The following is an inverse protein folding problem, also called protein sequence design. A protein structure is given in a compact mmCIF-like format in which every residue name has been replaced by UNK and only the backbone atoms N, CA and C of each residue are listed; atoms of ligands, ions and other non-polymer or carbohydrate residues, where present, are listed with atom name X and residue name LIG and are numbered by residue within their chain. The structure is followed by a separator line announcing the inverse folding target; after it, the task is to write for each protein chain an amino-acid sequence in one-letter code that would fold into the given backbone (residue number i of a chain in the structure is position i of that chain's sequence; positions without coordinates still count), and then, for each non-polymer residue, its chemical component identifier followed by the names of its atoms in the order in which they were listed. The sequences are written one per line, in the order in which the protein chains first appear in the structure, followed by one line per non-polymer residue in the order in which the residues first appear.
data_IF_290330639701
#
_entry.id   IF_290330639701
#
_cell.length_a   1.000
_cell.length_b   1.000
_cell.length_c   1.000
_cell.angle_alpha   90.00
_cell.angle_beta   90.00
_cell.angle_gamma   90.00
#
_symmetry.space_group_name_H-M   'P 1'
#
loop_
_entity.id
_entity.type
_entity.pdbx_description
1 polymer ?
#
# COMPACT_ATOMS: atom_id res chain seq x y z
N UNK A 1 -17.71 12.57 -11.47
CA UNK A 1 -19.62 12.55 -12.00
C UNK A 1 -19.81 10.97 -12.18
N UNK A 2 -19.62 10.87 -13.18
CA UNK A 2 -20.09 9.53 -13.99
C UNK A 2 -19.16 7.98 -12.76
N UNK A 3 -17.92 8.52 -12.57
CA UNK A 3 -17.14 7.14 -11.65
C UNK A 3 -18.21 7.11 -10.37
N UNK A 4 -18.17 8.31 -9.62
CA UNK A 4 -19.13 8.09 -8.27
C UNK A 4 -20.55 7.25 -8.49
N UNK A 5 -21.27 7.80 -9.47
CA UNK A 5 -22.38 7.25 -10.23
C UNK A 5 -22.24 5.36 -10.06
N UNK A 6 -21.27 5.49 -10.59
CA UNK A 6 -20.83 4.03 -11.14
C UNK A 6 -20.60 3.07 -9.51
N UNK A 7 -19.59 3.73 -8.67
CA UNK A 7 -19.79 2.94 -7.61
C UNK A 7 -21.15 2.93 -6.60
N UNK A 8 -21.97 3.97 -6.95
CA UNK A 8 -23.33 4.03 -5.80
C UNK A 8 -23.72 2.80 -6.33
N UNK A 9 -24.14 2.57 -8.31
CA UNK A 9 -24.80 1.94 -8.56
C UNK A 9 -24.41 0.26 -8.22
N UNK A 10 -23.26 0.14 -8.19
CA UNK A 10 -22.97 -1.23 -7.73
C UNK A 10 -22.49 -1.43 -6.16
N UNK A 11 -23.11 -0.22 -5.19
CA UNK A 11 -22.92 0.05 -3.92
C UNK A 11 -21.42 -0.40 -3.10
N UNK A 12 -20.60 -0.06 -4.19
CA UNK A 12 -19.19 0.14 -3.93
C UNK A 12 -18.57 1.39 -2.64
N UNK A 13 -18.19 0.85 -1.77
CA UNK A 13 -17.62 1.72 -0.80
C UNK A 13 -16.52 2.61 -0.30
N UNK A 14 -15.73 1.68 -1.32
CA UNK A 14 -14.12 2.01 -1.24
C UNK A 14 -13.81 2.36 -2.66
N UNK A 15 -13.07 3.60 -2.68
CA UNK A 15 -12.28 3.93 -4.08
C UNK A 15 -10.92 3.88 -3.53
N UNK A 16 -10.24 3.73 -5.06
CA UNK A 16 -8.68 4.10 -5.10
C UNK A 16 -8.35 4.97 -5.90
N UNK A 17 -7.41 5.89 -5.64
CA UNK A 17 -6.81 6.83 -6.57
C UNK A 17 -5.50 7.08 -6.22
N UNK A 18 -5.08 6.45 -7.99
CA UNK A 18 -3.60 6.67 -8.64
C UNK A 18 -3.29 6.99 -9.76
N UNK A 19 -2.05 7.71 -9.99
CA UNK A 19 -1.60 7.93 -11.01
C UNK A 19 -0.78 7.02 -11.50
N UNK A 20 -0.67 6.24 -11.38
CA UNK A 20 0.68 5.11 -12.09
C UNK A 20 0.70 4.78 -13.70
N UNK A 21 -0.55 4.88 -14.03
CA UNK A 21 -0.88 4.99 -15.54
C UNK A 21 -1.08 6.25 -16.27
N UNK A 22 -1.04 7.61 -15.53
CA UNK A 22 -1.36 8.73 -16.34
C UNK A 22 -0.42 9.89 -15.50
N UNK A 23 -0.32 10.88 -16.00
CA UNK A 23 0.35 11.90 -15.69
C UNK A 23 -0.55 12.90 -15.43
N UNK A 24 -0.72 13.00 -13.66
CA UNK A 24 -1.66 14.09 -13.26
C UNK A 24 -0.72 14.67 -11.86
N UNK A 25 -0.56 16.35 -11.63
CA UNK A 25 -0.23 16.85 -10.77
C UNK A 25 -0.72 15.95 -9.23
N UNK A 26 0.31 16.52 -8.40
CA UNK A 26 -0.33 16.54 -6.84
C UNK A 26 -1.38 16.68 -6.43
N UNK A 27 -1.32 17.73 -6.29
CA UNK A 27 -2.64 19.02 -6.61
C UNK A 27 -4.11 18.27 -6.84
N UNK A 28 -3.67 17.89 -8.06
CA UNK A 28 -4.88 17.43 -9.27
C UNK A 28 -5.51 15.98 -8.18
N UNK A 29 -4.23 15.12 -8.10
CA UNK A 29 -4.63 14.03 -7.21
C UNK A 29 -5.30 14.31 -6.09
N UNK A 30 -4.63 14.73 -5.05
CA UNK A 30 -4.97 15.47 -3.53
C UNK A 30 -6.80 16.08 -4.04
N UNK A 31 -6.94 16.44 -4.59
CA UNK A 31 -8.39 17.01 -5.62
C UNK A 31 -9.43 15.79 -5.57
N UNK A 32 -8.99 15.25 -6.36
CA UNK A 32 -9.98 13.81 -6.44
C UNK A 32 -10.07 13.36 -5.43
N UNK A 33 -9.17 12.95 -4.21
CA UNK A 33 -9.19 12.13 -2.60
C UNK A 33 -10.16 13.10 -1.98
N UNK A 34 -9.62 14.33 -1.65
CA UNK A 34 -10.91 15.50 -1.03
C UNK A 34 -11.68 15.53 -1.78
N UNK A 35 -12.62 14.97 -2.91
CA UNK A 35 -13.53 14.84 -3.60
C UNK A 35 -14.25 13.97 -3.20
N UNK A 36 -13.39 12.33 -3.48
CA UNK A 36 -14.10 11.50 -3.12
C UNK A 36 -14.81 11.10 -1.84
N UNK A 37 -13.85 11.49 -0.98
CA UNK A 37 -13.85 10.87 0.70
C UNK A 37 -14.55 11.45 1.21
N UNK A 38 -15.65 12.72 0.66
CA UNK A 38 -16.85 12.91 0.89
C UNK A 38 -17.57 11.72 0.86
N UNK A 39 -17.70 10.62 0.60
CA UNK A 39 -18.77 9.68 -0.29
C UNK A 39 -18.53 8.72 0.04
N UNK A 40 -17.19 8.55 -0.31
CA UNK A 40 -16.64 6.50 0.03
C UNK A 40 -15.30 6.66 0.69
N UNK A 41 -14.67 5.23 1.29
CA UNK A 41 -13.66 5.48 1.55
C UNK A 41 -12.43 5.24 1.08
N UNK A 42 -11.71 6.01 0.93
CA UNK A 42 -10.37 6.45 -0.25
C UNK A 42 -9.33 5.67 -0.03
N UNK A 43 -8.30 4.50 -0.54
CA UNK A 43 -7.27 4.61 -0.44
C UNK A 43 -6.52 5.25 -1.87
N UNK A 44 -5.49 5.82 -1.59
CA UNK A 44 -4.31 6.18 -2.38
C UNK A 44 -3.08 5.57 -2.67
N UNK A 45 -2.65 5.35 -3.89
CA UNK A 45 -1.50 4.33 -4.04
C UNK A 45 -0.17 5.88 -4.31
N UNK A 46 1.14 5.43 -3.49
CA UNK A 46 2.05 6.02 -3.93
C UNK A 46 3.24 5.26 -4.72
N UNK A 47 3.61 5.55 -5.64
CA UNK A 47 4.86 4.81 -6.17
C UNK A 47 5.22 4.83 -7.62
N UNK A 48 6.25 3.96 -8.21
CA UNK A 48 5.48 3.72 -9.62
C UNK A 48 5.90 2.59 -10.10
N UNK A 49 5.28 2.58 -11.20
CA UNK A 49 4.98 1.19 -12.27
C UNK A 49 6.34 0.86 -12.85
N UNK A 50 6.84 2.02 -12.76
CA UNK A 50 8.70 1.80 -13.72
C UNK A 50 9.47 1.38 -12.96
N UNK A 51 10.09 0.44 -13.17
CA UNK A 51 11.18 0.13 -12.36
C UNK A 51 12.41 1.11 -12.24
N UNK A 52 12.69 1.18 -13.52
CA UNK A 52 13.84 2.47 -13.44
C UNK A 52 13.67 3.87 -13.02
N UNK A 53 12.35 4.13 -12.58
CA UNK A 53 11.98 5.35 -12.05
C UNK A 53 12.09 5.47 -10.39
N UNK A 54 13.37 5.88 -10.09
CA UNK A 54 13.39 5.79 -8.29
C UNK A 54 13.36 6.82 -7.77
N UNK A 55 11.84 6.72 -6.99
CA UNK A 55 11.18 8.30 -6.47
C UNK A 55 12.14 8.10 -5.03
N UNK A 56 12.77 8.80 -4.47
CA UNK A 56 13.85 9.13 -3.59
C UNK A 56 12.92 9.39 -2.36
N UNK A 57 13.33 8.81 -0.79
CA UNK A 57 11.97 8.95 0.07
C UNK A 57 11.46 10.05 0.61
N UNK A 58 12.44 11.08 0.64
CA UNK A 58 12.02 12.86 0.69
C UNK A 58 10.39 12.98 0.01
N UNK A 59 10.27 11.98 -1.06
CA UNK A 59 9.67 12.37 -1.69
C UNK A 59 8.06 11.56 -1.69
N UNK A 60 8.59 10.32 -1.66
CA UNK A 60 7.60 9.16 -1.35
C UNK A 60 7.05 10.25 0.22
N UNK A 61 7.61 10.19 1.40
CA UNK A 61 6.78 10.72 2.94
C UNK A 61 6.00 12.47 2.24
N UNK A 62 6.71 13.08 1.15
CA UNK A 62 5.53 14.17 0.50
C UNK A 62 4.45 14.12 0.14
N UNK A 63 4.52 12.73 -0.78
CA UNK A 63 3.03 12.63 -1.38
C UNK A 63 2.16 12.16 -0.50
N UNK A 64 2.48 11.08 0.71
CA UNK A 64 2.04 10.20 1.58
C UNK A 64 1.23 11.16 2.61
N UNK A 65 1.75 11.99 2.57
CA UNK A 65 1.37 13.37 3.46
C UNK A 65 0.29 13.90 2.77
N UNK A 66 0.65 14.59 1.91
CA UNK A 66 -0.40 15.25 1.25
C UNK A 66 -1.90 14.44 1.04
N UNK A 67 -1.97 13.32 0.30
CA UNK A 67 -2.57 12.37 0.11
C UNK A 67 -3.65 11.78 1.58
N UNK A 68 -3.26 11.40 2.57
CA UNK A 68 -3.78 11.86 3.89
C UNK A 68 -4.27 12.69 4.19
N UNK A 69 -3.56 13.78 4.28
CA UNK A 69 -4.32 15.12 4.69
C UNK A 69 -5.33 15.60 3.89
N UNK A 70 -5.32 15.07 2.43
CA UNK A 70 -6.14 15.39 1.45
C UNK A 70 -7.89 14.28 1.88
N UNK A 71 -7.44 13.44 2.91
CA UNK A 71 -8.70 12.15 3.40
C UNK A 71 -8.50 11.28 3.10
N UNK A 72 -6.81 10.42 2.06
CA UNK A 72 -6.76 9.29 2.36
C UNK A 72 -6.82 8.14 3.15
N UNK A 73 -8.15 7.47 3.48
CA UNK A 73 -8.03 6.42 4.53
C UNK A 73 -6.68 5.61 5.15
N UNK A 74 -5.66 5.26 3.85
CA UNK A 74 -5.00 4.88 3.47
C UNK A 74 -4.44 4.96 2.35
N UNK A 75 -3.08 4.58 2.68
CA UNK A 75 -2.43 4.88 1.59
C UNK A 75 -1.24 3.81 1.21
N UNK A 76 -0.91 3.18 -0.22
CA UNK A 76 -1.03 2.30 -0.76
C UNK A 76 0.79 2.65 -0.99
N UNK A 77 1.29 1.60 -0.83
CA UNK A 77 2.75 1.72 -0.55
C UNK A 77 2.90 0.45 -2.37
N UNK A 78 3.21 1.01 -2.86
CA UNK A 78 3.17 0.48 -4.43
C UNK A 78 3.94 -0.60 -4.55
N UNK A 79 4.14 -1.53 -5.03
CA UNK A 79 4.85 -3.23 -5.44
C UNK A 79 4.86 -3.74 -6.64
N UNK A 80 3.20 -3.24 -7.10
CA UNK A 80 2.61 -4.44 -8.16
C UNK A 80 2.50 -5.73 -7.91
N UNK A 81 1.73 -6.64 -8.63
CA UNK A 81 1.33 -7.94 -8.17
C UNK A 81 2.95 -8.40 -8.31
N UNK A 82 4.17 -7.99 -9.32
CA UNK A 82 5.31 -9.05 -9.20
C UNK A 82 5.89 -8.92 -7.84
N UNK A 83 6.00 -7.55 -7.07
CA UNK A 83 6.03 -7.69 -6.17
C UNK A 83 8.02 -7.24 -6.36
N UNK A 84 8.30 -6.75 -7.87
CA UNK A 84 9.30 -6.38 -7.91
C UNK A 84 9.73 -4.70 -8.54
N UNK A 85 8.68 -3.62 -8.10
CA UNK A 85 8.95 -2.46 -8.20
C UNK A 85 9.17 -1.47 -7.07
N UNK A 86 8.58 -0.37 -6.61
CA UNK A 86 8.43 0.39 -5.74
C UNK A 86 9.01 0.40 -4.51
N UNK A 87 8.20 -0.08 -3.51
CA UNK A 87 9.02 -0.35 -2.27
C UNK A 87 9.84 -1.89 -2.60
N UNK A 88 9.85 -1.94 -3.51
CA UNK A 88 10.77 -3.59 -3.72
C UNK A 88 11.98 -3.63 -4.57
N UNK A 89 13.16 -3.79 -4.91
CA UNK A 89 14.25 -3.81 -5.80
C UNK A 89 13.43 -4.76 -6.97
N UNK A 90 14.13 -4.64 -8.34
CA UNK A 90 13.85 -5.69 -9.32
C UNK A 90 13.93 -7.42 -8.80
N UNK A 91 14.75 -7.61 -7.55
CA UNK A 91 14.94 -8.84 -7.57
C UNK A 91 13.87 -9.32 -6.25
N UNK A 92 13.13 -8.56 -5.86
CA UNK A 92 11.81 -8.54 -4.64
C UNK A 92 12.50 -8.30 -3.70
N UNK A 93 14.05 -8.30 -3.33
CA UNK A 93 14.54 -7.55 -2.06
C UNK A 93 14.03 -6.59 -1.65
N UNK A 94 13.29 -6.54 -0.65
CA UNK A 94 12.49 -5.21 0.01
C UNK A 94 13.59 -3.98 0.92
N UNK A 95 13.39 -2.74 0.13
CA UNK A 95 14.09 -1.59 0.02
C UNK A 95 13.80 -0.97 1.83
N UNK A 96 14.50 -1.34 2.67
CA UNK A 96 14.65 -1.23 4.23
C UNK A 96 14.73 0.30 3.89
N UNK A 97 15.53 0.50 4.07
CA UNK A 97 16.09 1.69 4.23
C UNK A 97 14.90 3.11 3.81
N UNK A 98 14.55 2.34 2.75
CA UNK A 98 13.22 3.44 2.40
C UNK A 98 11.68 3.16 3.02
N UNK A 99 11.47 2.00 3.74
CA UNK A 99 10.59 1.79 4.38
C UNK A 99 10.64 2.33 6.01
N UNK A 100 11.71 2.63 6.54
CA UNK A 100 12.23 2.79 7.70
C UNK A 100 12.52 4.18 8.35
N UNK A 101 12.63 4.93 6.97
CA UNK A 101 12.76 6.51 6.59
C UNK A 101 10.81 6.68 6.25
N UNK A 102 9.86 6.13 5.77
CA UNK A 102 8.55 6.36 5.77
C UNK A 102 7.71 6.30 6.89
N UNK A 103 8.21 5.80 7.64
CA UNK A 103 7.82 5.11 9.26
C UNK A 103 8.18 6.12 10.03
N UNK A 104 9.53 6.96 10.19
CA UNK A 104 9.68 8.18 10.47
C UNK A 104 8.35 8.59 10.61
N UNK A 105 8.07 9.19 9.67
CA UNK A 105 6.71 10.08 9.38
C UNK A 105 5.67 10.04 9.34
N UNK A 106 5.30 8.68 8.67
CA UNK A 106 3.74 8.48 8.44
C UNK A 106 3.72 7.15 9.92
N UNK A 107 2.17 6.74 10.14
CA UNK A 107 2.16 6.06 11.09
C UNK A 107 1.61 4.74 10.13
N UNK A 108 2.05 3.97 11.10
CA UNK A 108 2.06 2.40 9.95
C UNK A 108 0.42 1.90 9.76
N UNK A 109 0.02 2.56 10.88
CA UNK A 109 -1.86 1.77 10.88
C UNK A 109 -2.21 3.22 9.41
N UNK A 110 -2.00 3.65 9.00
CA UNK A 110 -2.41 4.74 8.36
C UNK A 110 -1.56 4.21 6.23
N UNK A 111 -0.66 2.96 6.51
CA UNK A 111 -0.37 2.28 5.31
C UNK A 111 -0.57 1.39 4.84
N UNK A 112 -0.82 1.13 3.90
CA UNK A 112 -1.05 -0.65 3.38
C UNK A 112 0.16 -0.98 2.52
N UNK A 113 0.71 -1.71 2.80
CA UNK A 113 1.85 -2.38 2.11
C UNK A 113 1.80 -3.22 1.24
N UNK A 114 1.86 -3.25 -0.39
CA UNK A 114 1.80 -4.54 -1.07
C UNK A 114 2.75 -5.31 -1.19
N UNK A 115 2.17 -6.61 -0.60
CA UNK A 115 3.42 -7.74 -0.15
C UNK A 115 2.65 -8.88 -0.88
N UNK A 116 2.45 -9.13 -2.39
CA UNK A 116 2.21 -9.84 -3.63
C UNK A 116 3.17 -11.37 -2.67
N UNK A 117 4.28 -11.74 -2.44
CA UNK A 117 4.97 -12.95 -2.14
C UNK A 117 5.26 -12.96 -0.74
N UNK A 118 5.18 -14.54 -0.09
CA UNK A 118 4.95 -15.13 0.77
C UNK A 118 6.52 -14.50 1.92
N UNK A 119 7.72 -14.23 1.01
CA UNK A 119 8.78 -13.54 1.80
C UNK A 119 8.56 -12.21 1.84
N UNK A 120 7.84 -11.59 1.31
CA UNK A 120 7.52 -10.51 1.65
C UNK A 120 6.76 -9.93 2.95
N UNK A 121 5.57 -10.82 2.80
CA UNK A 121 4.44 -10.59 4.08
C UNK A 121 5.28 -11.10 5.00
N UNK A 122 6.18 -12.24 5.38
CA UNK A 122 6.56 -12.21 6.75
C UNK A 122 7.77 -11.49 6.71
N UNK A 123 8.46 -10.88 5.89
CA UNK A 123 9.25 -9.45 6.50
C UNK A 123 8.95 -8.60 7.25
N UNK A 124 7.35 -8.12 6.61
CA UNK A 124 6.43 -6.75 6.92
C UNK A 124 6.04 -7.79 8.21
N UNK A 125 5.70 -8.78 8.13
CA UNK A 125 4.97 -9.13 9.78
C UNK A 125 6.37 -9.27 10.84
N UNK A 126 7.30 -10.24 10.62
CA UNK A 126 8.60 -9.75 11.97
C UNK A 126 9.01 -8.51 12.00
N UNK A 127 8.76 -7.49 11.29
CA UNK A 127 9.13 -6.30 11.58
C UNK A 127 7.94 -5.57 12.30
N UNK A 128 7.07 -5.95 12.26
CA UNK A 128 6.14 -4.72 12.91
C UNK A 128 4.55 -5.22 13.14
N UNK A 129 4.97 -6.24 13.33
CA UNK A 129 4.05 -7.51 13.90
C UNK A 129 2.65 -7.69 12.55
N UNK A 130 2.06 -8.77 13.43
CA UNK A 130 1.12 -9.30 12.70
C UNK A 130 -0.13 -8.58 12.16
N UNK A 131 -0.25 -7.37 12.75
CA UNK A 131 -1.59 -6.52 12.62
C UNK A 131 -1.14 -5.88 11.29
N UNK A 132 0.11 -5.96 10.81
CA UNK A 132 0.65 -5.06 9.82
C UNK A 132 -0.45 -5.12 8.58
N UNK A 133 -1.18 -4.26 8.02
CA UNK A 133 -1.80 -4.00 6.91
C UNK A 133 -0.93 -4.38 5.10
N UNK A 134 -1.59 -5.58 4.97
CA UNK A 134 -0.79 -5.55 3.52
C UNK A 134 -1.90 -5.72 2.47
N UNK A 135 -1.43 -5.15 1.00
CA UNK A 135 -2.18 -5.35 -0.15
C UNK A 135 -2.06 -6.53 -0.86
N UNK A 136 -2.47 -6.67 -2.02
CA UNK A 136 -2.05 -7.25 -3.26
C UNK A 136 -1.75 -8.79 -3.02
N UNK A 137 -2.74 -9.33 -1.98
CA UNK A 137 -2.60 -10.56 -1.67
C UNK A 137 -3.27 -11.55 -2.72
N UNK A 138 -2.66 -12.63 -3.05
CA UNK A 138 -3.26 -13.58 -4.17
C UNK A 138 -4.26 -14.19 -3.41
N UNK A 139 -5.89 -14.23 -4.06
CA UNK A 139 -6.32 -14.92 -3.33
C UNK A 139 -6.37 -16.08 -2.88
N UNK A 140 -5.68 -17.33 -3.23
CA UNK A 140 -5.08 -18.51 -2.61
C UNK A 140 -4.81 -18.31 -1.69
N UNK A 141 -3.53 -16.96 -1.76
CA UNK A 141 -2.93 -16.90 -0.40
C UNK A 141 -3.78 -15.97 0.58
N UNK A 142 -4.83 -16.16 0.71
CA UNK A 142 -5.41 -15.21 1.93
C UNK A 142 -5.42 -16.25 3.40
N UNK A 143 -5.65 -17.80 3.28
CA UNK A 143 -5.60 -18.78 4.08
C UNK A 143 -4.00 -18.66 4.43
N UNK A 144 -3.21 -18.95 3.39
CA UNK A 144 -1.72 -19.01 4.09
C UNK A 144 -1.22 -17.88 4.67
N UNK A 145 -1.85 -16.56 4.55
CA UNK A 145 -1.33 -15.25 4.95
C UNK A 145 -2.07 -15.39 6.39
N UNK A 146 -2.78 -15.65 7.10
CA UNK A 146 -3.86 -15.86 8.23
C UNK A 146 -3.28 -16.87 8.74
N UNK A 147 -2.51 -18.02 8.83
CA UNK A 147 -1.79 -18.73 9.33
C UNK A 147 -0.71 -18.53 9.42
N UNK A 148 0.10 -17.62 8.42
CA UNK A 148 1.65 -17.03 9.25
C UNK A 148 1.18 -15.88 9.77
N UNK A 149 0.26 -14.92 10.51
CA UNK A 149 -0.43 -14.14 11.32
C UNK A 149 -0.54 -14.55 12.87
N UNK A 150 -1.33 -16.06 12.99
CA UNK A 150 -1.73 -16.53 13.71
C UNK A 150 -0.13 -17.79 14.31
N UNK A 151 0.86 -17.60 13.54
CA UNK A 151 2.30 -18.28 13.65
C UNK A 151 1.77 -19.88 13.58
N UNK A 152 0.88 -20.17 12.67
CA UNK A 152 0.40 -21.64 12.52
C UNK A 152 1.18 -22.02 11.38
N UNK A 153 2.42 -21.66 10.58
CA UNK A 153 3.18 -21.93 9.59
C UNK A 153 4.84 -21.91 10.18
N UNK A 154 5.25 -22.79 9.51
CA UNK A 154 7.25 -22.94 10.14
C UNK A 154 7.72 -21.11 10.15
N UNK A 155 7.33 -20.48 8.98
CA UNK A 155 8.27 -19.64 8.66
C UNK A 155 7.61 -18.18 9.98
N UNK A 156 6.35 -18.38 10.67
CA UNK A 156 6.30 -17.65 11.61
C UNK A 156 6.31 -18.31 13.15
N UNK A 157 6.22 -19.28 13.09
CA UNK A 157 6.11 -20.78 14.64
C UNK A 157 6.97 -20.13 15.83
N UNK A 158 8.07 -19.89 15.64
CA UNK A 158 8.70 -19.59 16.53
C UNK A 158 8.74 -17.85 16.99
N UNK A 159 8.24 -17.23 16.50
CA UNK A 159 8.53 -16.23 16.22
C UNK A 159 7.16 -15.52 17.47
N UNK A 160 6.23 -15.95 16.91
CA UNK A 160 4.83 -15.98 17.38
C UNK A 160 4.45 -16.73 18.67
N UNK A 161 5.26 -18.33 18.75
CA UNK A 161 4.53 -19.19 20.06
C UNK A 161 6.08 -19.49 20.63
#
# INVERSE_FOLDING_TARGET
EDYKRLLNTYKITHAEVSDGSIEISEEEKCGYIRSLAKDFTVLSEVGSKDAEKIIPPYKWIAMMKAEIEAGAWKVIAEARESGTVGIFRNSGEVRSGLIEEILQHIPLETILWEAPQKVQQVWFMSLYGHNVNLGNIAPNEVIPLETLRLGLRGDTFSTWL
#
